data_IF_909695176515
#
_entry.id   IF_909695176515
#
_cell.length_a   1.000
_cell.length_b   1.000
_cell.length_c   1.000
_cell.angle_alpha   90.00
_cell.angle_beta   90.00
_cell.angle_gamma   90.00
#
_symmetry.space_group_name_H-M   'P 1'
#
loop_
_entity.id
_entity.type
_entity.pdbx_description
1 polymer ?
#
# COMPACT_ATOMS: atom_id res chain seq x y z
N UNK A 1 31.52 0.46 -3.97
CA UNK A 1 31.14 0.10 -2.58
C UNK A 1 32.25 -1.14 -1.64
N UNK A 2 32.80 -0.44 -0.88
CA UNK A 2 33.58 -1.46 -0.37
C UNK A 2 32.64 -2.75 0.91
N UNK A 3 33.18 -3.97 0.50
CA UNK A 3 32.24 -4.45 1.45
C UNK A 3 32.53 -4.77 3.10
N UNK A 4 33.86 -4.37 2.94
CA UNK A 4 33.78 -3.75 4.73
C UNK A 4 33.29 -3.12 5.28
N UNK A 5 32.71 -1.89 4.41
CA UNK A 5 31.62 -1.01 5.35
C UNK A 5 30.33 -1.41 5.38
N UNK A 6 29.81 -2.65 4.44
CA UNK A 6 28.59 -2.94 4.68
C UNK A 6 28.22 -4.20 6.24
N UNK A 7 29.36 -5.13 6.25
CA UNK A 7 29.48 -6.06 7.34
C UNK A 7 29.78 -5.06 8.68
N UNK A 8 30.08 -3.44 9.03
CA UNK A 8 29.92 -3.21 10.12
C UNK A 8 28.77 -2.35 10.25
N UNK A 9 27.82 -2.78 9.26
CA UNK A 9 26.36 -1.66 9.73
C UNK A 9 25.51 -2.56 10.34
N UNK A 10 25.59 -2.63 11.71
CA UNK A 10 24.83 -3.03 12.88
C UNK A 10 24.26 -2.12 13.68
N UNK A 11 22.68 -2.27 13.83
CA UNK A 11 22.45 -0.95 14.91
C UNK A 11 22.09 -2.57 16.56
N UNK A 12 22.06 -1.88 17.79
CA UNK A 12 21.53 -2.97 18.71
C UNK A 12 20.25 -2.24 18.94
N UNK A 13 19.09 -2.91 18.75
CA UNK A 13 17.41 -2.81 19.07
C UNK A 13 17.46 -2.51 20.87
N UNK A 14 16.89 -1.44 21.05
CA UNK A 14 17.29 -1.49 23.20
C UNK A 14 15.87 -0.04 22.84
N UNK A 15 15.01 0.37 22.01
CA UNK A 15 14.67 1.02 22.42
C UNK A 15 12.60 0.85 23.38
N UNK A 16 13.15 -0.55 22.97
CA UNK A 16 11.40 -1.13 23.89
C UNK A 16 11.74 -3.12 24.43
N UNK A 17 11.06 -2.98 24.92
CA UNK A 17 10.90 -4.71 25.23
C UNK A 17 9.60 -5.36 25.01
N UNK A 18 9.25 -6.34 24.19
CA UNK A 18 7.69 -6.72 24.10
C UNK A 18 7.76 -7.99 25.02
N UNK A 19 7.02 -7.49 26.25
CA UNK A 19 7.04 -9.28 27.01
C UNK A 19 5.94 -9.69 26.42
N UNK A 20 5.68 -11.30 26.87
CA UNK A 20 4.02 -11.97 26.62
C UNK A 20 3.54 -11.45 27.82
N UNK A 21 3.85 -11.10 28.52
CA UNK A 21 2.60 -10.58 30.18
C UNK A 21 2.38 -9.21 29.65
N UNK A 22 2.63 -8.60 28.65
CA UNK A 22 2.13 -7.44 28.49
C UNK A 22 1.41 -7.03 27.23
N UNK A 23 1.90 -8.21 25.92
CA UNK A 23 0.81 -8.46 25.51
C UNK A 23 -0.45 -8.51 24.95
N UNK A 24 -1.57 -8.10 24.65
CA UNK A 24 -3.25 -8.39 24.35
C UNK A 24 -3.04 -9.73 23.83
N UNK A 25 -4.00 -10.16 24.06
CA UNK A 25 -4.71 -11.67 23.61
C UNK A 25 -4.79 -11.59 22.30
N UNK A 26 -5.05 -10.43 21.70
CA UNK A 26 -6.02 -10.20 20.28
C UNK A 26 -4.52 -9.74 19.57
N UNK A 27 -3.61 -9.79 18.94
CA UNK A 27 -3.11 -9.12 17.41
C UNK A 27 -3.57 -8.20 17.16
N UNK A 28 -4.31 -7.99 16.69
CA UNK A 28 -4.83 -6.75 16.14
C UNK A 28 -4.88 -5.39 17.19
N UNK A 29 -5.41 -5.93 18.50
CA UNK A 29 -5.41 -4.71 19.52
C UNK A 29 -3.84 -4.19 19.45
N UNK A 30 -2.76 -5.08 19.68
CA UNK A 30 -1.54 -4.84 19.57
C UNK A 30 -0.66 -3.95 18.21
N UNK A 31 -1.49 -4.43 17.35
CA UNK A 31 -0.76 -3.32 15.95
C UNK A 31 -1.62 -2.22 16.07
N UNK A 32 -2.98 -2.05 16.49
CA UNK A 32 -3.77 -1.22 16.16
C UNK A 32 -3.03 0.17 17.48
N UNK A 33 -2.36 -0.45 18.51
CA UNK A 33 -2.08 0.46 19.56
C UNK A 33 -0.09 0.88 19.24
N UNK A 34 0.10 -0.03 18.40
CA UNK A 34 1.87 0.18 17.74
C UNK A 34 1.52 1.34 16.82
N UNK A 35 0.64 0.84 15.67
CA UNK A 35 -0.05 2.00 14.79
C UNK A 35 -0.23 3.55 15.31
N UNK A 36 -1.06 3.82 15.92
CA UNK A 36 -1.44 4.67 16.72
C UNK A 36 0.43 5.23 17.37
N UNK A 37 0.87 4.58 18.63
CA UNK A 37 2.11 5.28 18.72
C UNK A 37 3.16 5.61 17.58
N UNK A 38 3.25 5.00 16.34
CA UNK A 38 3.83 5.35 14.91
C UNK A 38 3.13 6.54 14.46
N UNK A 39 1.78 6.52 14.50
CA UNK A 39 1.30 8.40 14.13
C UNK A 39 1.65 8.95 14.94
N UNK A 40 2.07 9.12 16.51
CA UNK A 40 1.98 10.17 17.58
C UNK A 40 3.17 10.85 17.32
N UNK A 41 4.22 9.41 17.35
CA UNK A 41 5.76 9.94 17.05
C UNK A 41 6.07 10.52 15.72
N UNK A 42 5.04 10.95 15.10
CA UNK A 42 4.99 11.71 13.59
C UNK A 42 6.15 10.66 12.49
N UNK A 43 6.20 9.58 13.16
CA UNK A 43 7.13 9.03 11.72
C UNK A 43 6.77 9.23 10.39
N UNK A 44 7.68 9.43 9.30
CA UNK A 44 7.52 9.31 8.00
C UNK A 44 6.33 7.84 7.50
N UNK A 45 5.26 8.46 6.97
CA UNK A 45 4.62 7.46 6.12
C UNK A 45 4.28 6.36 7.05
N UNK A 46 3.43 6.21 8.39
CA UNK A 46 3.53 5.42 9.23
C UNK A 46 2.87 4.51 8.65
N UNK A 47 1.60 4.65 8.12
CA UNK A 47 0.70 3.82 7.13
C UNK A 47 1.39 3.48 6.19
N UNK A 48 2.17 3.56 5.30
CA UNK A 48 3.17 2.97 4.51
C UNK A 48 3.52 1.21 4.72
N UNK A 49 3.29 0.19 4.02
CA UNK A 49 3.72 -0.88 3.94
C UNK A 49 3.99 -1.85 3.05
N UNK A 50 4.84 -2.66 2.54
CA UNK A 50 5.72 -3.36 1.88
C UNK A 50 4.36 -4.74 1.68
N UNK A 51 3.82 -4.47 0.21
CA UNK A 51 2.60 -5.71 -0.09
C UNK A 51 3.61 -7.02 -0.93
N UNK A 52 4.04 -7.93 -0.38
CA UNK A 52 3.88 -9.17 -1.75
C UNK A 52 3.20 -10.07 -2.21
N UNK A 53 3.09 -10.25 -3.31
CA UNK A 53 2.35 -11.34 -3.97
C UNK A 53 3.14 -11.74 -5.24
N UNK A 54 2.61 -12.78 -5.51
CA UNK A 54 2.70 -14.22 -6.26
C UNK A 54 1.76 -14.24 -7.57
N UNK A 55 2.53 -14.63 -8.88
CA UNK A 55 1.52 -14.36 -9.97
C UNK A 55 1.60 -15.72 -9.89
N UNK A 56 1.60 -16.51 -11.04
CA UNK A 56 1.07 -17.58 -11.91
C UNK A 56 2.73 -18.13 -12.10
N UNK A 57 3.75 -17.44 -12.52
CA UNK A 57 5.24 -17.64 -12.22
C UNK A 57 5.69 -18.01 -11.24
N UNK A 58 5.27 -18.08 -9.85
CA UNK A 58 5.47 -18.15 -8.61
C UNK A 58 6.63 -17.06 -8.42
N UNK A 59 6.79 -16.32 -8.94
CA UNK A 59 7.66 -15.12 -8.43
C UNK A 59 7.41 -14.05 -8.08
N UNK A 60 7.89 -13.77 -6.25
CA UNK A 60 7.52 -12.95 -5.79
C UNK A 60 7.59 -11.45 -6.13
N UNK A 61 7.07 -10.49 -5.97
CA UNK A 61 6.96 -9.60 -5.75
C UNK A 61 6.34 -8.67 -5.06
N UNK A 62 7.44 -7.43 -4.56
CA UNK A 62 7.08 -6.19 -3.60
C UNK A 62 6.76 -5.21 -4.11
N UNK A 63 6.24 -4.15 -3.22
CA UNK A 63 5.61 -3.12 -3.56
C UNK A 63 5.05 -1.75 -2.35
N UNK A 64 5.20 -0.49 -2.20
CA UNK A 64 4.73 -0.07 -1.17
C UNK A 64 2.77 0.29 -1.73
N UNK A 65 2.28 -0.16 -0.70
CA UNK A 65 0.79 0.72 -0.66
C UNK A 65 0.45 1.15 0.49
N UNK A 66 -0.50 1.72 0.54
CA UNK A 66 -1.07 2.47 2.22
C UNK A 66 -2.03 1.23 2.54
N UNK A 67 -1.99 1.57 4.00
CA UNK A 67 -3.36 1.22 4.13
C UNK A 67 -4.62 2.26 4.97
N UNK A 68 -5.31 1.89 4.21
CA UNK A 68 -6.88 3.06 4.90
C UNK A 68 -7.39 3.06 5.75
N UNK A 69 -8.09 1.39 5.73
CA UNK A 69 -8.84 0.91 6.84
C UNK A 69 -8.38 -0.14 7.24
N UNK A 70 -8.23 0.24 8.66
CA UNK A 70 -8.50 -0.95 9.61
C UNK A 70 -9.56 -1.49 10.12
N UNK A 71 -10.00 -2.83 10.68
CA UNK A 71 -10.88 -3.38 11.73
C UNK A 71 -10.46 -4.66 11.63
N UNK A 72 -11.76 -5.11 12.77
CA UNK A 72 -11.09 -6.85 12.97
C UNK A 72 -11.13 -7.95 12.20
N UNK A 73 -11.63 -7.07 10.53
CA UNK A 73 -11.75 -8.56 9.41
C UNK A 73 -10.27 -8.45 8.81
N UNK A 74 -9.34 -7.29 9.10
CA UNK A 74 -8.15 -6.72 8.49
C UNK A 74 -7.85 -5.65 8.11
N UNK A 75 -7.34 -5.28 7.16
CA UNK A 75 -6.46 -4.17 6.70
C UNK A 75 -6.67 -3.65 4.77
N UNK A 76 -7.62 -2.83 4.93
CA UNK A 76 -8.21 -2.60 3.81
C UNK A 76 -6.78 -1.25 2.90
N UNK A 77 -6.87 -2.04 2.12
CA UNK A 77 -5.99 -0.90 1.14
C UNK A 77 -6.71 -0.33 -0.51
N UNK A 78 -6.38 0.52 -1.50
CA UNK A 78 -6.85 0.74 -2.69
C UNK A 78 -5.64 0.26 -3.73
N UNK A 79 -5.94 -0.15 -4.59
CA UNK A 79 -4.97 -0.28 -5.89
C UNK A 79 -5.82 -0.57 -7.56
N UNK A 80 -4.81 -0.60 -7.94
CA UNK A 80 -5.44 -0.35 -9.87
C UNK A 80 -5.47 -2.16 -10.06
N UNK A 81 -7.06 -2.62 -10.21
CA UNK A 81 -7.04 -3.92 -10.28
C UNK A 81 -6.12 -4.53 -11.31
N UNK A 82 -5.94 -4.13 -12.69
CA UNK A 82 -5.41 -4.34 -13.66
C UNK A 82 -4.16 -4.03 -13.92
N UNK A 83 -3.27 -3.69 -12.53
CA UNK A 83 -2.14 -3.38 -12.27
C UNK A 83 -0.98 -5.24 -12.33
N UNK A 84 0.23 -5.18 -12.03
CA UNK A 84 0.91 -6.44 -11.75
C UNK A 84 0.23 -7.03 -10.56
N UNK A 85 0.04 -6.19 -9.67
CA UNK A 85 -0.16 -6.97 -8.32
C UNK A 85 -1.99 -7.02 -8.09
N UNK A 86 -2.38 -6.86 -8.96
CA UNK A 86 -4.17 -6.66 -9.09
C UNK A 86 -4.41 -7.79 -9.91
N UNK A 87 -3.47 -8.36 -11.02
CA UNK A 87 -3.60 -8.87 -11.86
C UNK A 87 -3.02 -10.62 -10.83
N UNK A 88 -1.55 -10.78 -10.00
CA UNK A 88 -1.28 -11.71 -9.33
C UNK A 88 -2.27 -12.19 -8.10
N UNK A 89 -2.87 -11.03 -7.45
CA UNK A 89 -4.08 -11.29 -6.34
C UNK A 89 -5.31 -12.09 -7.03
N UNK A 90 -5.62 -11.56 -8.35
CA UNK A 90 -6.83 -12.20 -9.15
C UNK A 90 -6.60 -13.75 -9.47
N UNK A 91 -5.38 -14.06 -9.55
CA UNK A 91 -5.00 -15.56 -10.06
C UNK A 91 -4.37 -16.06 -8.41
N UNK A 92 -4.09 -15.55 -7.66
CA UNK A 92 -3.69 -16.14 -6.41
C UNK A 92 -3.89 -15.08 -5.05
N UNK A 93 -4.50 -14.93 -4.67
CA UNK A 93 -5.22 -14.27 -3.63
C UNK A 93 -4.43 -14.32 -1.80
N UNK A 94 -3.40 -15.31 -2.26
CA UNK A 94 -2.12 -15.37 -0.42
C UNK A 94 -1.11 -13.89 -0.95
N UNK A 95 -0.83 -13.33 0.13
CA UNK A 95 -0.07 -11.94 0.20
C UNK A 95 0.36 -11.59 1.54
N UNK A 96 1.36 -11.12 1.83
CA UNK A 96 2.07 -10.80 3.18
C UNK A 96 2.56 -9.47 3.05
N UNK A 97 1.77 -8.70 3.25
CA UNK A 97 2.00 -6.89 4.11
C UNK A 97 3.37 -7.20 5.25
N UNK A 98 4.14 -6.26 4.98
CA UNK A 98 4.93 -5.40 6.27
C UNK A 98 5.32 -4.01 6.32
N UNK A 99 4.48 -3.94 7.70
CA UNK A 99 5.06 -2.59 8.01
C UNK A 99 6.05 -2.25 8.85
N UNK A 100 7.49 -1.53 8.49
CA UNK A 100 9.03 -1.12 9.31
C UNK A 100 8.80 0.19 9.58
N UNK A 101 8.70 0.02 11.18
CA UNK A 101 9.18 1.36 11.57
C UNK A 101 9.98 1.50 12.09
N UNK A 102 11.27 2.01 11.29
CA UNK A 102 12.65 2.02 11.99
C UNK A 102 12.94 2.67 13.04
N UNK A 103 12.26 4.07 13.21
CA UNK A 103 12.30 4.97 14.30
C UNK A 103 12.11 4.53 15.74
N UNK A 104 10.94 3.39 15.57
CA UNK A 104 10.43 2.46 16.85
C UNK A 104 11.12 1.04 16.90
N UNK A 105 12.34 0.83 16.25
CA UNK A 105 12.56 -0.29 15.99
C UNK A 105 11.60 -1.62 15.96
N UNK A 106 10.54 -1.79 15.46
CA UNK A 106 9.24 -2.49 14.96
C UNK A 106 9.28 -2.59 13.69
N UNK A 107 8.64 -4.17 13.56
CA UNK A 107 8.30 -4.74 12.24
C UNK A 107 6.93 -5.52 12.61
N UNK A 108 6.42 -5.14 11.87
CA UNK A 108 4.56 -6.30 12.02
C UNK A 108 4.59 -6.51 10.64
N UNK A 109 4.68 -8.04 10.65
CA UNK A 109 4.53 -8.96 9.41
C UNK A 109 3.06 -9.80 9.27
N UNK A 110 2.05 -9.36 8.31
CA UNK A 110 0.71 -10.00 8.20
C UNK A 110 0.80 -10.91 7.00
N UNK A 111 0.47 -11.73 6.88
CA UNK A 111 0.18 -12.93 6.04
C UNK A 111 -1.40 -12.98 6.09
N UNK A 112 -1.61 -13.27 4.68
CA UNK A 112 -3.42 -13.59 4.51
C UNK A 112 -4.01 -14.09 3.53
N UNK A 113 -5.04 -14.05 3.24
CA UNK A 113 -6.16 -14.23 1.95
C UNK A 113 -6.56 -12.67 1.60
N UNK A 114 -6.42 -12.49 0.55
CA UNK A 114 -6.81 -10.79 -0.08
C UNK A 114 -8.51 -11.08 -1.11
N UNK A 115 -8.94 -10.48 -0.44
CA UNK A 115 -10.58 -9.95 -0.96
C UNK A 115 -11.13 -8.61 -1.31
N UNK A 116 -11.48 -8.75 -2.27
CA UNK A 116 -11.96 -7.07 -2.63
C UNK A 116 -13.34 -6.92 -1.85
N UNK A 117 -13.22 -5.22 -1.67
CA UNK A 117 -14.01 -4.67 -0.59
C UNK A 117 -15.57 -4.54 -1.93
N UNK A 118 -16.55 -4.07 -1.26
CA UNK A 118 -17.70 -3.99 -2.39
C UNK A 118 -17.19 -2.77 -2.74
N UNK A 119 -17.72 -2.67 -4.47
CA UNK A 119 -17.91 -1.36 -5.24
C UNK A 119 -18.35 0.05 -4.35
N UNK A 120 -19.31 -0.21 -3.60
CA UNK A 120 -19.41 0.90 -2.73
C UNK A 120 -18.55 1.53 -2.08
N UNK A 121 -17.89 0.87 -0.93
CA UNK A 121 -16.58 1.15 -0.43
C UNK A 121 -15.40 1.76 -1.03
N UNK A 122 -15.55 0.45 -2.38
CA UNK A 122 -14.50 1.59 -3.36
C UNK A 122 -14.64 3.07 -3.90
N UNK A 123 -15.66 3.39 -4.00
CA UNK A 123 -16.44 4.29 -4.77
C UNK A 123 -16.61 5.51 -3.97
N UNK A 124 -16.82 5.11 -2.40
CA UNK A 124 -16.75 6.10 -1.73
C UNK A 124 -15.79 7.13 -0.95
N UNK A 125 -14.29 5.39 -1.28
CA UNK A 125 -12.72 6.16 -0.61
C UNK A 125 -12.32 6.78 -1.86
N UNK A 126 -12.61 6.21 -3.13
CA UNK A 126 -12.09 7.21 -4.62
C UNK A 126 -12.52 8.85 -4.80
N UNK A 127 -13.41 8.63 -3.78
CA UNK A 127 -14.46 10.14 -3.77
C UNK A 127 -13.78 11.51 -2.70
N UNK A 128 -13.13 10.37 -2.15
CA UNK A 128 -12.15 11.54 -1.20
C UNK A 128 -11.14 11.70 -1.80
N UNK A 129 -9.77 11.12 -3.07
CA UNK A 129 -9.03 11.89 -3.23
C UNK A 129 -9.06 12.87 -3.82
N UNK A 130 -8.20 13.15 -3.89
CA UNK A 130 -7.72 15.02 -4.42
C UNK A 130 -8.08 14.67 -5.92
N UNK A 131 -8.78 15.85 -6.82
CA UNK A 131 -9.20 15.87 -8.06
C UNK A 131 -7.91 15.35 -8.96
N UNK A 132 -7.21 15.59 -8.76
CA UNK A 132 -5.73 15.59 -9.66
C UNK A 132 -5.31 14.07 -9.61
N UNK A 133 -5.35 13.03 -8.13
CA UNK A 133 -5.10 11.98 -7.94
C UNK A 133 -6.43 10.77 -8.70
N UNK A 134 -7.81 11.33 -8.80
CA UNK A 134 -8.50 10.99 -9.04
C UNK A 134 -8.11 10.53 -11.00
N UNK A 135 -8.29 12.22 -11.31
CA UNK A 135 -7.41 12.09 -12.57
C UNK A 135 -6.93 11.25 -13.32
N UNK A 136 -5.62 10.95 -12.43
CA UNK A 136 -4.32 10.48 -12.70
C UNK A 136 -4.75 8.98 -12.30
N UNK A 137 -5.36 8.58 -11.64
CA UNK A 137 -5.79 6.84 -11.97
C UNK A 137 -6.82 6.38 -13.37
N UNK A 138 -7.26 7.41 -13.87
CA UNK A 138 -7.59 6.96 -15.44
C UNK A 138 -6.23 7.41 -16.39
N UNK A 139 -5.52 8.06 -16.15
CA UNK A 139 -4.58 8.64 -16.86
C UNK A 139 -3.37 7.23 -17.18
N UNK A 140 -3.20 6.81 -15.87
CA UNK A 140 -1.80 5.88 -15.68
C UNK A 140 -2.15 4.29 -15.97
N UNK A 141 -1.82 3.80 -17.21
CA UNK A 141 -1.92 2.04 -17.05
C UNK A 141 -0.65 1.78 -16.14
N UNK A 142 -0.98 1.67 -14.66
CA UNK A 142 -0.53 0.81 -13.68
C UNK A 142 0.55 -0.09 -14.14
N UNK A 143 1.58 0.18 -14.08
CA UNK A 143 2.71 -1.41 -14.06
C UNK A 143 2.38 -1.88 -15.64
N UNK A 144 2.09 -1.24 -16.52
CA UNK A 144 2.94 -1.30 -18.39
C UNK A 144 3.64 -0.35 -18.58
N UNK A 145 4.05 -0.81 -19.44
CA UNK A 145 4.94 -0.34 -19.98
C UNK A 145 4.55 0.61 -21.37
N UNK A 146 5.02 2.37 -20.98
CA UNK A 146 4.68 3.30 -22.26
C UNK A 146 5.60 3.48 -23.39
N UNK A 147 4.53 3.27 -24.63
CA UNK A 147 5.82 2.99 -25.97
C UNK A 147 6.65 5.14 -25.76
N UNK A 148 5.96 5.91 -25.82
CA UNK A 148 6.90 6.87 -26.05
C UNK A 148 6.50 7.61 -24.19
N UNK A 149 7.32 6.97 -23.41
CA UNK A 149 7.54 6.90 -22.10
C UNK A 149 7.07 7.84 -21.44
N UNK A 150 7.62 9.55 -20.70
CA UNK A 150 7.18 10.32 -20.03
C UNK A 150 6.11 10.71 -20.56
N UNK A 151 6.42 11.66 -22.04
CA UNK A 151 5.48 12.35 -22.54
C UNK A 151 3.87 11.74 -22.68
N UNK A 152 4.00 10.19 -23.02
CA UNK A 152 2.50 10.16 -23.72
C UNK A 152 1.84 9.75 -21.84
N UNK A 153 2.29 9.78 -20.74
CA UNK A 153 1.95 9.66 -19.65
C UNK A 153 1.46 11.22 -19.45
N UNK A 154 1.96 12.34 -19.92
CA UNK A 154 1.88 13.75 -19.47
C UNK A 154 0.83 13.71 -20.32
N UNK A 155 0.30 13.32 -21.67
CA UNK A 155 -0.61 13.76 -22.90
C UNK A 155 -1.80 13.20 -22.38
N UNK A 156 -1.74 12.05 -21.70
CA UNK A 156 -3.16 10.71 -21.24
C UNK A 156 -3.52 11.76 -19.89
N UNK A 157 -2.57 12.39 -18.96
CA UNK A 157 -3.38 13.45 -17.91
C UNK A 157 -4.02 14.24 -18.52
N UNK A 158 -3.15 14.90 -19.19
CA UNK A 158 -4.18 16.21 -19.64
C UNK A 158 -5.83 15.93 -20.38
N UNK A 159 -5.08 15.23 -21.44
CA UNK A 159 -6.57 14.22 -21.72
C UNK A 159 -7.64 14.11 -20.60
N UNK A 160 -7.73 13.15 -19.91
CA UNK A 160 -8.17 13.25 -18.68
C UNK A 160 -8.32 14.46 -17.81
N UNK A 161 -7.92 15.60 -17.60
CA UNK A 161 -8.01 16.92 -17.22
C UNK A 161 -9.41 16.88 -17.72
N UNK A 162 -8.76 17.58 -19.14
CA UNK A 162 -9.79 18.20 -19.72
C UNK A 162 -10.89 17.56 -19.84
N UNK A 163 -11.23 16.45 -20.23
CA UNK A 163 -12.49 15.11 -20.26
C UNK A 163 -13.49 15.66 -18.67
N UNK A 164 -12.33 15.62 -17.34
CA UNK A 164 -13.22 15.98 -16.27
C UNK A 164 -13.58 17.29 -15.84
N UNK A 165 -12.83 18.39 -16.39
CA UNK A 165 -12.86 19.99 -15.76
C UNK A 165 -14.31 20.38 -16.00
N UNK A 166 -15.13 20.39 -15.88
CA UNK A 166 -16.57 20.85 -16.07
C UNK A 166 -17.37 19.49 -14.92
N UNK A 167 -16.43 18.05 -14.66
CA UNK A 167 -17.85 17.44 -13.58
C UNK A 167 -17.20 17.55 -12.42
N UNK A 168 -18.28 17.46 -11.89
CA UNK A 168 -18.06 17.92 -10.45
C UNK A 168 -18.24 16.81 -9.69
N UNK A 169 -17.89 15.76 -9.99
CA UNK A 169 -16.71 14.53 -9.67
C UNK A 169 -16.63 13.71 -10.63
N UNK A 170 -15.37 12.99 -10.36
CA UNK A 170 -14.83 11.92 -11.43
C UNK A 170 -15.18 10.96 -10.89
N UNK A 171 -15.82 9.62 -11.59
CA UNK A 171 -15.87 8.32 -11.45
C UNK A 171 -14.65 8.10 -11.22
N UNK A 172 -14.76 6.38 -10.00
CA UNK A 172 -13.66 4.88 -10.26
C UNK A 172 -13.95 4.73 -11.35
N UNK A 173 -12.47 4.31 -11.89
CA UNK A 173 -12.07 3.98 -13.28
C UNK A 173 -12.75 1.95 -12.96
N UNK A 174 -13.12 1.29 -14.01
CA UNK A 174 -13.55 -0.06 -13.20
C UNK A 174 -11.89 -1.02 -13.03
N UNK A 175 -11.14 -0.70 -13.72
CA UNK A 175 -10.05 -0.99 -13.19
C UNK A 175 -8.97 -1.28 -12.04
#
# INVERSE_FOLDING_TARGET
MNRDHLHHLRKDYAQAVLLESQAPSSPYTLFKTWLDQALSAQIPEPNAMTLATVGSDLRPSTRIVLIKELDERGIVWYTHYSSRKGQQLAGNPQAALQFHWVELERVVRIEGRVERVSAAQSDAYFATRPKASQTGAWASPQSQVLQQGRSELDDRFLAQQTHFAQSASVPRPAS
#
